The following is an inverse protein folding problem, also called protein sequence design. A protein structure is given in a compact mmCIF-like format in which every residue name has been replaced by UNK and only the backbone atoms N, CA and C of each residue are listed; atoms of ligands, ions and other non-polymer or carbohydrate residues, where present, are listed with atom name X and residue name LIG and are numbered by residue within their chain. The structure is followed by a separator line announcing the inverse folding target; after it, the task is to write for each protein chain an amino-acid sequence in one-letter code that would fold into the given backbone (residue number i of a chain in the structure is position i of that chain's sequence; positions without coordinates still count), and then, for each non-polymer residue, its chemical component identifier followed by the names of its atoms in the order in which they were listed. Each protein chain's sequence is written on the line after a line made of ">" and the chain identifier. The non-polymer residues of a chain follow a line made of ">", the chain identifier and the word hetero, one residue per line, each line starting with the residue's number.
data_IF_458331578208
#
_entry.id   IF_458331578208
#
_cell.length_a   1.000
_cell.length_b   1.000
_cell.length_c   1.000
_cell.angle_alpha   90.00
_cell.angle_beta   90.00
_cell.angle_gamma   90.00
#
_symmetry.space_group_name_H-M   'P 1'
#
loop_
_entity.id
_entity.type
_entity.pdbx_description
1 polymer ?
#
# COMPACT_ATOMS: atom_id res chain seq x y z
N UNK A 1 7.05 14.05 5.74
CA UNK A 1 7.84 13.59 5.53
C UNK A 1 9.24 13.86 5.67
N UNK A 2 9.85 15.02 5.43
CA UNK A 2 11.11 15.60 5.88
C UNK A 2 11.50 15.85 6.86
N UNK A 3 10.22 15.50 8.08
CA UNK A 3 10.95 15.59 9.37
C UNK A 3 11.26 14.11 9.88
N UNK A 4 10.78 13.21 9.72
CA UNK A 4 10.80 11.77 10.19
C UNK A 4 12.53 11.10 9.90
N UNK A 5 13.35 11.48 9.01
CA UNK A 5 14.76 11.39 8.53
C UNK A 5 15.59 12.14 9.39
N UNK A 6 15.07 12.79 10.35
CA UNK A 6 16.71 13.45 11.05
C UNK A 6 16.31 12.64 12.53
N UNK A 7 15.53 11.84 12.86
CA UNK A 7 16.22 10.79 14.31
C UNK A 7 16.64 9.64 14.08
N UNK A 8 16.70 9.53 13.21
CA UNK A 8 17.35 7.98 12.97
C UNK A 8 18.96 7.36 12.39
N UNK A 9 19.72 8.27 13.55
CA UNK A 9 21.12 7.71 13.50
C UNK A 9 21.58 7.44 14.48
N UNK A 10 21.65 6.19 15.27
CA UNK A 10 22.51 5.44 16.18
C UNK A 10 22.55 4.15 16.38
N UNK A 11 22.41 3.06 15.26
CA UNK A 11 22.94 1.99 15.36
C UNK A 11 22.60 1.04 14.13
N UNK A 12 24.09 0.29 13.81
CA UNK A 12 24.06 -0.40 12.60
C UNK A 12 23.94 -1.63 12.76
N UNK A 13 22.82 -2.23 12.05
CA UNK A 13 22.21 -3.47 11.42
C UNK A 13 22.24 -3.58 10.49
N UNK A 14 23.17 -4.24 9.62
CA UNK A 14 23.05 -4.53 8.36
C UNK A 14 21.41 -5.34 8.09
N UNK A 15 20.69 -4.86 6.98
CA UNK A 15 19.65 -5.14 5.98
C UNK A 15 20.36 -6.63 5.07
N UNK A 16 19.31 -7.95 5.26
CA UNK A 16 19.77 -8.95 4.21
C UNK A 16 20.10 -8.44 3.09
N UNK A 17 21.25 -8.52 2.05
CA UNK A 17 20.71 -8.58 0.49
C UNK A 17 19.22 -9.31 0.17
N UNK A 18 18.76 -8.46 -0.71
CA UNK A 18 17.50 -9.30 -1.43
C UNK A 18 18.58 -10.79 -2.55
N UNK A 19 17.85 -11.40 -2.86
CA UNK A 19 17.94 -12.60 -3.27
C UNK A 19 18.39 -12.19 -4.80
N UNK A 20 19.02 -12.43 -6.08
CA UNK A 20 18.74 -12.15 -7.36
C UNK A 20 17.51 -12.78 -8.10
N UNK A 21 16.65 -12.16 -8.61
CA UNK A 21 15.75 -12.26 -9.49
C UNK A 21 16.01 -12.89 -10.67
N UNK A 22 16.26 -14.31 -10.91
CA UNK A 22 16.62 -14.98 -12.29
C UNK A 22 15.27 -16.22 -12.83
N UNK A 23 14.39 -16.02 -13.15
CA UNK A 23 13.14 -16.78 -13.69
C UNK A 23 12.93 -17.87 -13.00
N UNK A 24 12.09 -17.60 -11.84
CA UNK A 24 11.44 -18.80 -11.30
C UNK A 24 10.12 -17.54 -10.62
N UNK A 25 9.40 -17.96 -10.51
CA UNK A 25 7.57 -18.11 -9.55
C UNK A 25 8.19 -17.02 -8.35
N UNK A 26 7.50 -15.89 -7.97
CA UNK A 26 7.75 -15.01 -6.91
C UNK A 26 7.75 -15.69 -5.79
N UNK A 27 8.77 -15.73 -4.93
CA UNK A 27 8.51 -16.37 -3.22
C UNK A 27 7.91 -15.25 -2.69
N UNK A 28 6.64 -15.74 -2.58
CA UNK A 28 5.84 -15.09 -1.53
C UNK A 28 6.11 -14.67 -0.63
N UNK A 29 6.52 -15.77 -0.13
CA UNK A 29 7.00 -15.34 1.47
C UNK A 29 8.65 -14.64 1.96
N UNK A 30 9.29 -14.27 0.97
CA UNK A 30 9.93 -13.00 1.11
C UNK A 30 9.86 -12.06 1.02
N UNK A 31 8.60 -11.81 0.35
CA UNK A 31 8.27 -10.07 -0.17
C UNK A 31 7.93 -9.53 1.88
N UNK A 32 8.49 -8.65 2.07
CA UNK A 32 8.16 -8.19 3.43
C UNK A 32 7.24 -6.68 2.70
N UNK A 33 7.42 -6.10 2.05
CA UNK A 33 6.81 -4.85 1.48
C UNK A 33 5.72 -4.78 0.53
N UNK A 34 4.50 -3.95 -0.13
CA UNK A 34 3.93 -4.05 -1.10
C UNK A 34 3.20 -2.60 -1.09
N UNK A 35 3.00 -2.52 -2.70
CA UNK A 35 2.46 -1.53 -3.01
C UNK A 35 0.92 -1.52 -3.58
N UNK A 36 -0.25 -1.78 -2.85
CA UNK A 36 -1.22 -1.83 -2.97
C UNK A 36 -2.07 -0.74 -3.88
N UNK A 37 -2.97 -0.79 -4.60
CA UNK A 37 -3.36 0.14 -5.68
C UNK A 37 -5.05 -0.07 -5.35
N UNK A 38 -5.54 1.16 -5.02
CA UNK A 38 -7.13 0.96 -4.86
C UNK A 38 -7.64 1.97 -5.89
N UNK A 39 -8.44 1.68 -6.63
CA UNK A 39 -9.54 3.01 -7.42
C UNK A 39 -9.98 3.46 -6.75
N UNK A 40 -10.78 4.92 -6.49
CA UNK A 40 -12.21 5.17 -5.65
C UNK A 40 -13.26 6.51 -6.79
N UNK A 41 -13.98 6.30 -6.24
CA UNK A 41 -14.87 7.56 -7.05
C UNK A 41 -14.65 8.56 -6.59
N UNK A 42 -13.88 9.43 -6.30
CA UNK A 42 -13.98 10.30 -5.24
C UNK A 42 -12.21 10.74 -4.98
N UNK A 43 -11.59 12.36 -5.20
CA UNK A 43 -10.39 12.10 -4.32
C UNK A 43 -10.91 12.52 -2.75
N UNK A 44 -11.77 12.99 -2.30
CA UNK A 44 -12.37 12.97 -0.77
C UNK A 44 -12.88 11.46 -0.22
N UNK A 45 -13.27 10.33 -0.78
CA UNK A 45 -12.70 8.99 -0.70
C UNK A 45 -11.58 8.48 -0.55
N UNK A 46 -10.87 8.74 -1.55
CA UNK A 46 -9.21 8.28 -1.60
C UNK A 46 -8.51 9.05 -0.61
N UNK A 47 -8.93 10.29 0.12
CA UNK A 47 -8.13 11.15 1.12
C UNK A 47 -8.37 10.46 2.19
N UNK A 48 -10.34 10.37 2.81
CA UNK A 48 -10.32 9.63 4.20
C UNK A 48 -9.97 8.43 3.95
N UNK A 49 -9.83 7.39 3.03
CA UNK A 49 -9.30 6.12 3.00
C UNK A 49 -7.74 5.97 3.28
N UNK A 50 -7.01 7.05 2.42
CA UNK A 50 -5.69 6.97 2.96
C UNK A 50 -5.34 7.56 4.40
N UNK A 51 -6.29 8.76 4.95
CA UNK A 51 -6.26 9.01 6.52
C UNK A 51 -6.38 7.32 7.27
N UNK A 52 -7.26 7.13 7.47
CA UNK A 52 -7.68 5.78 8.15
C UNK A 52 -6.63 4.88 8.44
N UNK A 53 -6.43 4.01 6.82
CA UNK A 53 -5.28 3.52 6.40
C UNK A 53 -4.09 3.99 7.55
N UNK A 54 -3.75 4.50 7.41
CA UNK A 54 -2.31 5.17 7.86
C UNK A 54 -2.86 5.13 9.65
N UNK A 55 -3.59 6.04 10.10
CA UNK A 55 -4.15 6.36 11.57
C UNK A 55 -4.16 4.59 12.38
N UNK A 56 -4.75 3.85 11.34
CA UNK A 56 -4.99 2.20 11.84
C UNK A 56 -3.56 1.63 11.62
N UNK A 57 -2.64 2.21 11.32
CA UNK A 57 -1.37 1.23 10.98
C UNK A 57 -1.90 0.45 9.89
N UNK A 58 -2.44 -0.11 9.02
CA UNK A 58 -2.28 -0.21 8.26
C UNK A 58 -1.27 -0.22 7.20
N UNK A 59 -0.82 0.36 6.58
CA UNK A 59 -0.28 1.30 6.35
C UNK A 59 0.78 2.40 6.28
N UNK A 60 1.98 2.43 5.87
CA UNK A 60 2.66 3.19 6.42
C UNK A 60 2.83 4.56 5.64
N UNK A 61 2.28 4.79 4.68
CA UNK A 61 1.82 6.20 3.45
C UNK A 61 0.86 5.54 2.40
N UNK A 62 0.21 6.37 2.24
CA UNK A 62 -0.92 6.36 0.68
C UNK A 62 -0.23 7.90 0.00
N UNK A 63 -0.69 7.62 -1.66
CA UNK A 63 -0.16 8.72 -2.33
C UNK A 63 -1.55 8.85 -3.15
N UNK A 64 -2.56 9.96 -3.55
CA UNK A 64 -3.93 9.99 -4.15
C UNK A 64 -3.38 10.36 -5.34
N UNK A 65 -3.68 10.16 -6.35
CA UNK A 65 -3.28 10.15 -8.02
C UNK A 65 -4.80 10.32 -8.59
N UNK A 66 -4.71 11.99 -9.18
CA UNK A 66 -5.99 11.84 -9.95
C UNK A 66 -6.20 13.53 -10.25
N UNK A 67 -7.35 13.56 -11.20
CA UNK A 67 -8.40 12.44 -11.48
C UNK A 67 -7.56 11.67 -12.72
N UNK A 68 -7.94 10.51 -12.88
CA UNK A 68 -7.62 9.36 -13.94
C UNK A 68 -9.18 8.77 -14.35
N UNK A 69 -8.28 7.88 -15.47
CA UNK A 69 -9.56 7.59 -16.46
C UNK A 69 -9.63 6.17 -16.37
N UNK A 70 -10.81 5.42 -15.73
CA UNK A 70 -10.87 4.30 -16.21
C UNK A 70 -11.98 3.21 -17.08
N UNK A 71 -11.35 2.82 -18.05
CA UNK A 71 -12.07 2.12 -18.75
C UNK A 71 -12.22 0.99 -18.66
N UNK A 72 -13.08 0.01 -18.67
CA UNK A 72 -13.58 -1.33 -18.20
C UNK A 72 -14.77 -1.58 -18.64
N UNK A 73 -15.11 -2.96 -19.39
CA UNK A 73 -16.37 -3.04 -19.38
C UNK A 73 -17.19 -3.86 -18.67
N UNK A 74 -18.87 -3.26 -18.54
CA UNK A 74 -19.46 -3.75 -17.43
C UNK A 74 -20.93 -3.80 -18.06
N UNK A 75 -21.54 -4.87 -17.86
CA UNK A 75 -23.05 -5.28 -18.39
C UNK A 75 -22.57 -5.81 -20.32
N UNK A 76 -21.70 -5.56 -20.92
CA UNK A 76 -21.57 -6.00 -21.95
C UNK A 76 -21.12 -4.79 -22.91
N UNK A 77 -20.66 -3.73 -22.08
CA UNK A 77 -20.89 -2.01 -22.89
C UNK A 77 -18.68 -1.74 -22.33
N UNK A 78 -18.53 -0.96 -23.06
CA UNK A 78 -17.17 -0.17 -22.23
C UNK A 78 -17.59 1.20 -21.30
N UNK A 79 -17.43 0.97 -20.54
CA UNK A 79 -17.77 2.39 -19.40
C UNK A 79 -16.22 3.33 -19.21
N UNK A 80 -16.65 4.45 -18.75
CA UNK A 80 -15.48 5.27 -18.92
C UNK A 80 -15.85 6.44 -17.60
N UNK A 81 -15.26 5.81 -16.55
CA UNK A 81 -15.45 6.48 -15.17
C UNK A 81 -14.34 7.20 -14.67
N UNK A 82 -14.81 8.02 -14.46
CA UNK A 82 -13.62 9.52 -13.64
C UNK A 82 -12.75 9.00 -12.21
N UNK A 83 -11.68 9.04 -11.81
CA UNK A 83 -11.39 8.01 -10.85
C UNK A 83 -10.44 8.48 -9.53
N UNK A 84 -10.37 8.36 -9.03
CA UNK A 84 -8.73 8.26 -8.17
C UNK A 84 -7.97 6.64 -7.99
N UNK A 85 -6.56 7.22 -7.94
CA UNK A 85 -6.26 5.95 -7.31
C UNK A 85 -5.33 6.31 -6.27
N UNK A 86 -5.47 5.16 -5.42
CA UNK A 86 -4.58 5.47 -4.14
C UNK A 86 -3.18 4.41 -4.42
N UNK A 87 -1.76 4.74 -4.41
CA UNK A 87 -0.82 4.02 -4.17
C UNK A 87 -0.58 3.61 -2.55
N UNK A 88 -0.91 2.43 -2.05
CA UNK A 88 -0.88 2.51 -0.58
C UNK A 88 0.61 1.67 -0.02
N UNK A 89 1.77 1.97 0.97
CA UNK A 89 2.56 1.34 0.75
C UNK A 89 2.52 0.35 2.20
N UNK A 90 2.66 -0.57 2.19
CA UNK A 90 2.26 -1.67 3.42
C UNK A 90 2.99 -2.46 3.71
N UNK A 91 3.05 -3.25 4.92
CA UNK A 91 3.64 -4.70 4.93
C UNK A 91 2.66 -5.92 4.05
N UNK A 92 3.63 -6.83 3.16
CA UNK A 92 2.64 -7.83 3.12
C UNK A 92 2.00 -8.38 3.43
N UNK A 93 2.37 -8.96 4.64
CA UNK A 93 1.31 -9.57 6.22
C UNK A 93 0.02 -8.81 6.52
N UNK A 94 0.09 -7.69 5.85
CA UNK A 94 -1.26 -7.11 6.43
C UNK A 94 -1.78 -6.59 6.06
N UNK A 95 -1.23 -7.22 4.20
CA UNK A 95 -2.38 -7.33 2.86
C UNK A 95 -4.28 -7.70 3.05
N UNK A 96 -4.64 -8.88 4.27
CA UNK A 96 -5.94 -9.15 3.75
C UNK A 96 -6.27 -8.23 5.03
N UNK A 97 -5.74 -7.41 5.97
CA UNK A 97 -6.19 -6.77 6.99
C UNK A 97 -6.89 -5.39 6.29
N UNK A 98 -5.54 -4.82 5.56
CA UNK A 98 -6.19 -3.51 4.50
C UNK A 98 -7.45 -3.72 3.70
N UNK A 99 -7.13 -4.70 2.83
CA UNK A 99 -8.52 -4.95 1.70
C UNK A 99 -9.81 -4.84 2.81
N UNK A 100 -9.51 -6.10 3.96
CA UNK A 100 -11.25 -5.68 4.39
C UNK A 100 -11.02 -4.32 4.89
N UNK A 101 -10.69 -3.59 5.67
CA UNK A 101 -10.47 -2.16 5.89
C UNK A 101 -10.76 -1.19 4.38
N UNK A 102 -10.18 -1.52 3.25
CA UNK A 102 -10.55 -0.86 1.90
C UNK A 102 -12.46 -1.10 1.87
N UNK A 103 -12.64 -2.81 2.12
CA UNK A 103 -13.68 -2.74 1.51
C UNK A 103 -14.56 -2.07 2.66
N UNK A 104 -14.29 -2.08 3.91
CA UNK A 104 -15.70 -1.65 4.93
C UNK A 104 -15.59 -0.07 4.26
N UNK A 105 -14.58 0.96 3.64
CA UNK A 105 -14.61 2.47 3.83
C UNK A 105 -15.38 2.63 2.12
N UNK A 106 -15.42 1.41 1.30
CA UNK A 106 -15.25 1.81 -0.32
C UNK A 106 -17.02 1.70 -0.58
N UNK A 107 -17.10 2.38 -1.46
CA UNK A 107 -18.86 2.88 -2.33
C UNK A 107 -18.92 1.91 -3.02
N UNK A 108 -18.23 1.47 -3.81
CA UNK A 108 -18.14 0.17 -4.52
C UNK A 108 -18.20 -0.84 -3.58
N UNK A 109 -19.03 -1.86 -4.89
CA UNK A 109 -19.25 -3.50 -3.98
C UNK A 109 -18.19 -4.29 -3.83
N UNK A 110 -17.51 -4.28 -5.35
CA UNK A 110 -16.33 -5.16 -5.22
C UNK A 110 -15.52 -4.22 -5.80
N UNK A 111 -14.28 -3.47 -5.21
CA UNK A 111 -12.92 -2.09 -4.98
C UNK A 111 -12.10 -3.37 -5.86
N UNK A 112 -11.54 -2.60 -6.44
CA UNK A 112 -9.89 -2.90 -6.87
C UNK A 112 -9.03 -2.44 -5.69
N UNK A 113 -8.45 -3.79 -5.86
CA UNK A 113 -7.17 -3.70 -4.52
C UNK A 113 -6.26 -4.77 -4.58
N UNK A 114 -5.10 -4.23 -5.45
CA UNK A 114 -4.23 -5.41 -5.73
C UNK A 114 -2.73 -5.17 -5.29
N UNK A 115 -1.91 -6.39 -5.18
CA UNK A 115 -0.75 -5.75 -4.39
C UNK A 115 0.54 -5.88 -5.29
N UNK A 116 1.44 -4.73 -5.13
CA UNK A 116 2.65 -5.09 -6.52
C UNK A 116 4.10 -5.04 -4.82
N UNK A 117 4.84 -6.46 -5.48
CA UNK A 117 5.68 -6.47 -4.56
C UNK A 117 6.80 -5.50 -4.41
N UNK A 118 7.30 -4.97 -3.39
CA UNK A 118 8.14 -4.06 -3.47
C UNK A 118 9.94 -5.17 -3.62
N UNK A 119 10.33 -5.15 -4.81
CA UNK A 119 11.29 -5.93 -4.85
C UNK A 119 12.85 -5.52 -4.24
N UNK A 120 12.43 -3.60 -4.35
CA UNK A 120 13.87 -3.23 -3.74
C UNK A 120 13.64 -1.54 -3.64
N UNK A 121 14.34 -1.36 -2.56
CA UNK A 121 14.02 0.31 -1.91
C UNK A 121 14.99 0.80 -0.49
N UNK A 122 15.36 1.96 -0.75
CA UNK A 122 15.65 2.32 0.20
C UNK A 122 16.15 1.74 2.02
N UNK A 123 17.14 1.30 2.46
CA UNK A 123 17.59 0.71 3.48
C UNK A 123 16.71 1.58 4.95
N UNK A 124 16.90 2.54 4.72
CA UNK A 124 15.97 3.74 5.90
C UNK A 124 14.35 3.90 5.73
N UNK A 125 14.52 4.08 4.50
CA UNK A 125 13.10 3.75 4.34
C UNK A 125 11.95 2.68 4.77
N UNK A 126 12.33 1.65 3.80
CA UNK A 126 11.49 0.11 4.64
C UNK A 126 11.77 0.13 5.62
N UNK A 127 12.83 0.33 6.93
CA UNK A 127 12.59 0.30 8.35
C UNK A 127 11.68 1.29 8.87
N UNK A 128 11.23 2.91 8.06
CA UNK A 128 10.57 3.21 8.60
C UNK A 128 8.75 3.19 8.65
N UNK A 129 8.64 2.23 7.03
CA UNK A 129 7.66 1.14 6.83
C UNK A 129 7.36 0.37 7.87
N UNK A 130 7.96 -0.08 7.89
CA UNK A 130 8.16 -1.37 9.22
C UNK A 130 7.84 -0.54 10.23
N UNK A 131 8.08 0.25 10.72
CA UNK A 131 8.25 0.92 12.38
C UNK A 131 6.37 1.84 12.09
N UNK A 132 6.37 1.97 10.94
CA UNK A 132 5.16 3.57 10.97
C UNK A 132 4.16 2.12 10.67
N UNK A 133 3.99 0.65 10.81
CA UNK A 133 2.79 -0.22 11.04
C UNK A 133 3.12 -1.03 11.84
N UNK A 134 4.01 -1.03 12.80
CA UNK A 134 4.07 -1.72 14.08
C UNK A 134 2.68 -1.18 14.79
N UNK A 135 1.88 -2.28 15.26
CA UNK A 135 1.22 -2.84 16.28
C UNK A 135 1.32 -3.49 17.58
N UNK A 136 0.96 -2.76 18.43
CA UNK A 136 1.36 -3.48 19.78
C UNK A 136 0.44 -4.72 19.41
N UNK A 137 1.08 -5.77 20.15
CA UNK A 137 -0.17 -6.88 20.48
C UNK A 137 -1.11 -6.71 21.71
N UNK A 138 -2.18 -6.91 21.17
CA UNK A 138 -3.34 -6.18 21.96
C UNK A 138 -3.42 -7.88 23.03
N UNK A 139 -2.79 -7.82 23.97
CA UNK A 139 -3.15 -8.79 24.97
C UNK A 139 -4.74 -8.99 25.33
#
# INVERSE_FOLDING_TARGET
>A
MRDAFRRLRRRKKTRPAPVPLAGGALDYEAILDVVVLVTTATADEAADMARALVEERLAACANVIGPIRSLFRWEGKVDDATEHLLLVKARAADFALLEGRVRALHSYEVPEVIALPIGAGSAPYLAWLANATERGSRD
#
